data_IF_866168116128
#
_entry.id   IF_866168116128
#
_cell.length_a   1.000
_cell.length_b   1.000
_cell.length_c   1.000
_cell.angle_alpha   90.00
_cell.angle_beta   90.00
_cell.angle_gamma   90.00
#
_symmetry.space_group_name_H-M   'P 1'
#
loop_
_entity.id
_entity.type
_entity.pdbx_description
1 polymer ?
#
# COMPACT_ATOMS: atom_id res chain seq x y z
N UNK A 1 2.35 3.18 17.76
CA UNK A 1 3.57 4.14 17.16
C UNK A 1 2.78 4.48 15.93
N UNK A 2 3.48 6.57 15.64
CA UNK A 2 2.97 6.76 14.82
C UNK A 2 4.59 7.19 13.77
N UNK A 3 4.34 7.25 12.81
CA UNK A 3 4.95 7.55 11.55
C UNK A 3 4.94 8.54 11.45
N UNK A 4 5.33 9.79 11.41
CA UNK A 4 4.42 11.21 10.76
C UNK A 4 5.73 11.21 8.99
N UNK A 5 5.12 11.71 8.00
CA UNK A 5 5.89 11.56 7.22
C UNK A 5 6.45 13.01 6.72
N UNK A 6 7.17 13.59 5.50
CA UNK A 6 7.38 14.53 5.40
C UNK A 6 6.77 15.38 4.16
N UNK A 7 6.06 15.76 4.10
CA UNK A 7 5.02 16.61 3.05
C UNK A 7 4.45 15.55 2.61
N UNK A 8 3.87 15.91 0.96
CA UNK A 8 2.71 14.64 0.25
C UNK A 8 3.40 13.74 0.12
N UNK A 9 2.19 12.78 -0.60
CA UNK A 9 2.43 11.41 -0.59
C UNK A 9 3.55 10.79 -1.41
N UNK A 10 3.82 12.40 -2.91
CA UNK A 10 4.75 11.79 -3.56
C UNK A 10 6.23 13.43 -3.25
N UNK A 11 6.26 13.28 -1.91
CA UNK A 11 7.43 13.86 -1.81
C UNK A 11 8.39 13.02 -2.06
N UNK A 12 9.37 13.51 -2.38
CA UNK A 12 10.87 12.80 -2.62
C UNK A 12 11.45 12.34 -1.66
N UNK A 13 12.04 11.33 -1.22
CA UNK A 13 12.81 11.26 0.23
C UNK A 13 14.39 11.43 -0.30
N UNK A 14 15.36 11.36 1.00
CA UNK A 14 16.86 11.29 0.46
C UNK A 14 17.41 10.71 -0.60
N UNK A 15 16.76 9.35 -0.74
CA UNK A 15 17.15 9.00 -2.23
C UNK A 15 16.57 8.64 -3.40
N UNK A 16 16.19 10.04 -3.44
CA UNK A 16 14.92 10.59 -4.82
C UNK A 16 14.28 9.45 -5.28
N UNK A 17 13.29 8.25 -4.44
CA UNK A 17 12.34 8.12 -4.41
C UNK A 17 11.09 8.12 -3.70
N UNK A 18 10.14 8.29 -4.35
CA UNK A 18 9.12 9.12 -3.30
C UNK A 18 8.95 8.29 -2.05
N UNK A 19 8.31 9.08 -1.29
CA UNK A 19 7.81 8.16 0.02
C UNK A 19 6.88 7.42 0.22
N UNK A 20 5.47 7.31 -1.15
CA UNK A 20 4.85 6.20 -1.06
C UNK A 20 5.75 4.76 -1.17
N UNK A 21 6.57 5.03 -2.23
CA UNK A 21 7.48 3.69 -2.62
C UNK A 21 8.34 3.14 -1.20
N UNK A 22 8.76 4.19 -0.79
CA UNK A 22 9.92 4.42 0.13
C UNK A 22 9.34 4.02 1.42
N UNK A 23 7.80 3.87 1.95
CA UNK A 23 7.45 3.30 3.03
C UNK A 23 6.81 1.82 2.86
N UNK A 24 6.32 1.47 1.32
CA UNK A 24 5.41 0.51 0.80
C UNK A 24 5.82 -1.38 1.08
N UNK A 25 7.37 -0.95 1.63
CA UNK A 25 7.66 -2.29 2.63
C UNK A 25 7.19 -2.37 3.63
N UNK A 26 6.77 -1.80 4.45
CA UNK A 26 7.06 -1.56 6.23
C UNK A 26 5.34 -1.94 6.06
N UNK A 27 4.24 -1.74 4.95
CA UNK A 27 3.03 -2.19 4.89
C UNK A 27 2.12 -1.96 6.38
N UNK A 28 1.93 -0.47 6.74
CA UNK A 28 1.42 -0.29 7.82
C UNK A 28 -0.26 0.17 7.38
N UNK A 29 -0.75 0.47 8.45
CA UNK A 29 -1.88 1.08 8.15
C UNK A 29 -1.58 2.33 8.37
N UNK A 30 -2.61 3.09 7.21
CA UNK A 30 -2.50 4.60 6.69
C UNK A 30 -3.22 5.55 7.18
N UNK A 31 -3.36 6.89 7.67
CA UNK A 31 -3.98 7.39 8.04
C UNK A 31 -3.93 8.98 6.90
N UNK A 32 -4.98 9.62 6.14
CA UNK A 32 -3.98 10.54 5.15
C UNK A 32 -5.09 11.72 5.53
N UNK A 33 -4.17 13.26 6.01
CA UNK A 33 -4.20 14.09 6.19
C UNK A 33 -5.01 15.06 5.03
N UNK A 34 -6.24 15.16 4.76
CA UNK A 34 -6.84 16.09 4.09
C UNK A 34 -6.81 17.58 4.11
N UNK A 35 -7.06 18.00 2.87
CA UNK A 35 -6.92 19.22 2.55
C UNK A 35 -8.33 20.28 2.73
N UNK A 36 -8.66 21.03 3.57
CA UNK A 36 -9.88 21.76 3.86
C UNK A 36 -9.86 23.47 2.96
N UNK A 37 -8.67 23.24 2.10
CA UNK A 37 -9.19 24.41 1.69
C UNK A 37 -9.75 24.39 -0.18
N UNK A 38 -9.77 25.26 -0.75
CA UNK A 38 -10.01 25.43 -2.07
C UNK A 38 -9.52 24.15 -3.13
N UNK A 39 -9.85 23.49 -4.04
CA UNK A 39 -8.93 22.11 -4.53
C UNK A 39 -8.80 21.10 -3.73
N UNK A 40 -9.08 21.42 -2.00
CA UNK A 40 -8.71 20.24 -1.15
C UNK A 40 -9.38 18.96 -1.60
N UNK A 41 -10.82 19.35 -1.79
CA UNK A 41 -11.39 17.44 -2.57
C UNK A 41 -10.46 16.68 -3.32
N UNK A 42 -10.05 17.68 -4.27
CA UNK A 42 -9.19 17.21 -5.47
C UNK A 42 -7.86 16.42 -5.18
N UNK A 43 -7.31 17.37 -4.26
CA UNK A 43 -5.96 16.86 -3.72
C UNK A 43 -6.08 15.76 -2.86
N UNK A 44 -7.00 15.48 -2.08
CA UNK A 44 -7.38 14.81 -1.05
C UNK A 44 -8.01 13.06 -1.74
N UNK A 45 -8.35 13.38 -2.56
CA UNK A 45 -9.21 12.06 -3.53
C UNK A 45 -7.50 11.56 -4.51
N UNK A 46 -6.53 12.36 -5.34
CA UNK A 46 -5.46 12.23 -6.18
C UNK A 46 -4.83 11.50 -4.98
N UNK A 47 -4.29 12.29 -3.88
CA UNK A 47 -3.35 11.36 -2.46
C UNK A 47 -4.00 10.08 -2.65
N UNK A 48 -5.26 9.44 -1.95
CA UNK A 48 -5.90 8.33 -2.07
C UNK A 48 -5.40 7.59 -2.69
N UNK A 49 -5.96 8.13 -4.34
CA UNK A 49 -5.97 6.94 -5.31
C UNK A 49 -4.21 6.70 -5.26
N UNK A 50 -3.66 7.53 -5.33
CA UNK A 50 -1.89 7.46 -5.15
C UNK A 50 -1.88 6.02 -4.08
N UNK A 51 -2.24 6.54 -2.93
CA UNK A 51 -1.76 5.05 -1.87
C UNK A 51 -2.47 4.09 -2.75
N UNK A 52 -3.66 3.95 -2.69
CA UNK A 52 -4.29 2.93 -3.47
C UNK A 52 -3.72 2.18 -4.24
N UNK A 53 -3.27 2.63 -5.14
CA UNK A 53 -2.36 2.34 -6.44
C UNK A 53 -1.32 2.11 -6.38
N UNK A 54 -0.60 1.85 -4.82
CA UNK A 54 0.66 1.41 -4.40
C UNK A 54 -0.16 0.32 -3.45
N UNK A 55 -0.93 -0.06 -3.07
CA UNK A 55 -1.74 -0.72 -2.23
C UNK A 55 -1.54 -0.59 -0.69
N UNK A 56 -1.60 0.44 -0.12
CA UNK A 56 -1.36 1.00 0.80
C UNK A 56 -2.93 0.60 1.34
N UNK A 57 -3.07 0.55 2.47
CA UNK A 57 -4.26 0.59 3.59
C UNK A 57 -4.07 1.41 4.28
N UNK A 58 -5.45 2.79 3.55
CA UNK A 58 -5.75 3.98 4.30
C UNK A 58 -7.51 3.41 5.36
N UNK A 59 -7.07 3.68 6.58
CA UNK A 59 -7.94 3.62 7.52
C UNK A 59 -8.70 4.39 7.86
N UNK A 60 -8.46 5.39 7.90
CA UNK A 60 -8.96 6.64 7.73
C UNK A 60 -8.57 8.11 7.42
N UNK A 61 -9.01 9.07 7.05
CA UNK A 61 -8.63 10.49 6.75
C UNK A 61 -9.74 11.22 7.60
N UNK A 62 -8.27 12.56 7.70
CA UNK A 62 -8.57 13.04 8.72
C UNK A 62 -8.46 14.56 7.97
N UNK A 63 -9.39 16.11 8.21
CA UNK A 63 -9.08 17.02 7.64
C UNK A 63 -9.78 18.05 8.44
N UNK A 64 -9.16 19.85 8.69
CA UNK A 64 -9.91 20.58 9.38
C UNK A 64 -11.27 20.87 8.61
N UNK A 65 -11.90 20.91 9.65
CA UNK A 65 -13.47 21.93 9.92
C UNK A 65 -13.30 23.20 8.87
N UNK A 66 -14.01 23.73 8.15
CA UNK A 66 -13.91 24.83 7.45
C UNK A 66 -14.95 25.16 6.89
N UNK A 67 -16.16 25.76 7.37
CA UNK A 67 -16.85 26.33 7.67
C UNK A 67 -17.42 27.35 6.13
N UNK A 68 -16.45 27.92 5.53
CA UNK A 68 -16.49 28.18 4.05
C UNK A 68 -16.23 27.25 2.78
N UNK A 69 -15.58 26.48 3.00
CA UNK A 69 -15.35 25.52 1.74
C UNK A 69 -16.19 23.94 1.93
N UNK A 70 -16.34 23.61 3.12
CA UNK A 70 -17.24 22.63 3.75
C UNK A 70 -16.55 21.29 3.00
N UNK A 71 -15.11 21.16 2.56
CA UNK A 71 -14.93 20.19 1.91
C UNK A 71 -15.28 18.55 2.36
N UNK A 72 -15.49 18.47 3.78
CA UNK A 72 -15.69 17.50 4.57
C UNK A 72 -17.16 16.59 4.59
N UNK A 73 -18.26 17.76 3.91
CA UNK A 73 -19.13 17.08 3.65
C UNK A 73 -19.53 16.39 2.43
N UNK A 74 -18.85 16.70 1.34
CA UNK A 74 -18.46 16.27 0.44
C UNK A 74 -17.76 14.80 0.91
N UNK A 75 -16.44 14.92 1.26
CA UNK A 75 -15.50 13.92 0.81
C UNK A 75 -16.23 12.68 2.11
N UNK A 76 -17.08 12.69 3.41
CA UNK A 76 -17.70 12.03 4.46
C UNK A 76 -18.31 10.56 3.20
N UNK A 77 -19.77 11.48 2.43
CA UNK A 77 -19.87 9.86 1.89
C UNK A 77 -19.11 9.40 0.47
N UNK A 78 -18.37 10.29 0.02
CA UNK A 78 -17.25 9.84 -0.94
C UNK A 78 -16.63 8.92 -0.51
N UNK A 79 -16.24 9.11 0.67
CA UNK A 79 -15.12 7.67 1.12
C UNK A 79 -15.60 6.99 2.06
N UNK A 80 -16.95 6.89 2.71
CA UNK A 80 -18.02 6.22 2.85
C UNK A 80 -18.39 4.56 2.04
N UNK A 81 -18.69 4.79 1.03
CA UNK A 81 -18.33 4.19 -0.44
C UNK A 81 -17.50 3.43 -0.29
N UNK A 82 -16.39 3.74 0.05
CA UNK A 82 -14.91 2.73 0.02
C UNK A 82 -14.59 2.55 1.05
N UNK A 83 -15.29 2.02 2.41
CA UNK A 83 -15.13 2.16 3.33
C UNK A 83 -13.63 2.50 4.28
N UNK A 84 -13.60 3.74 4.04
CA UNK A 84 -13.07 4.69 5.02
C UNK A 84 -13.62 5.68 5.07
N UNK A 85 -13.44 5.78 6.76
CA UNK A 85 -13.72 6.66 7.61
C UNK A 85 -13.29 8.34 7.28
N UNK A 86 -14.43 9.34 7.58
CA UNK A 86 -13.67 10.53 7.57
C UNK A 86 -13.91 11.23 9.13
N UNK A 87 -12.64 11.95 9.77
CA UNK A 87 -12.61 12.53 11.03
C UNK A 87 -12.91 14.18 10.40
N UNK A 88 -13.33 14.64 11.39
CA UNK A 88 -13.60 16.40 10.84
C UNK A 88 -12.79 16.87 12.61
N UNK A 89 -11.96 18.06 12.44
CA UNK A 89 -11.56 18.33 13.94
C UNK A 89 -11.51 19.83 13.37
N UNK A 90 -12.07 21.13 14.45
CA UNK A 90 -12.49 22.29 14.18
C UNK A 90 -10.24 22.54 13.75
N UNK A 91 -10.06 23.67 13.01
CA UNK A 91 -9.03 24.44 13.04
C UNK A 91 -8.04 24.99 13.61
N UNK A 92 -6.82 24.86 14.08
CA UNK A 92 -6.30 25.61 14.86
C UNK A 92 -6.21 26.90 14.87
N UNK A 93 -6.22 27.75 16.33
CA UNK A 93 -6.51 29.31 16.17
C UNK A 93 -5.39 29.81 15.15
N UNK A 94 -5.46 31.16 14.53
CA UNK A 94 -4.80 32.07 13.88
C UNK A 94 -3.38 32.29 14.88
N UNK A 95 -2.35 31.94 14.37
CA UNK A 95 -0.82 32.03 14.78
C UNK A 95 -1.02 33.68 15.18
N UNK A 96 -0.44 33.86 16.60
CA UNK A 96 -0.21 35.01 17.39
C UNK A 96 0.86 35.52 17.51
N UNK A 97 1.52 37.16 17.08
CA UNK A 97 2.73 36.96 17.21
C UNK A 97 3.55 37.43 18.34
N UNK A 98 2.84 37.49 19.71
CA UNK A 98 3.34 37.40 20.75
C UNK A 98 3.71 36.40 21.43
N UNK A 99 4.52 35.36 21.33
CA UNK A 99 5.11 33.65 21.90
C UNK A 99 4.26 33.17 23.15
N UNK A 100 3.99 33.82 23.91
CA UNK A 100 3.64 33.87 25.16
C UNK A 100 2.02 33.31 24.77
N UNK A 101 1.34 34.16 24.32
CA UNK A 101 -0.03 34.41 24.11
C UNK A 101 -0.37 33.31 22.91
N UNK A 102 0.57 33.05 22.13
CA UNK A 102 0.56 31.77 21.21
C UNK A 102 0.72 30.93 21.37
N UNK A 103 1.59 30.77 22.45
CA UNK A 103 1.53 29.14 23.20
C UNK A 103 0.55 28.73 23.94
N UNK A 104 -0.26 30.08 24.87
CA UNK A 104 -1.08 29.43 25.64
C UNK A 104 -2.64 29.24 24.82
N UNK A 105 -2.26 30.23 23.84
CA UNK A 105 -3.76 29.85 22.63
C UNK A 105 -3.76 28.40 22.06
N UNK A 106 -2.28 27.98 21.67
CA UNK A 106 -2.11 26.28 21.20
C UNK A 106 -2.39 25.47 22.33
N UNK A 107 -1.95 25.46 23.14
CA UNK A 107 -2.21 24.67 24.28
C UNK A 107 -3.61 24.47 24.27
N UNK A 108 -4.26 25.64 24.79
CA UNK A 108 -5.31 25.51 24.66
C UNK A 108 -6.36 25.04 23.62
N UNK A 109 -6.18 24.94 22.58
CA UNK A 109 -6.36 24.66 21.58
C UNK A 109 -6.59 22.86 21.28
N UNK A 110 -5.29 22.51 21.85
CA UNK A 110 -5.18 21.40 22.19
C UNK A 110 -5.85 20.49 23.70
N UNK A 111 -5.88 21.17 24.48
CA UNK A 111 -7.33 20.91 25.35
C UNK A 111 -8.87 20.85 24.93
N UNK A 112 -8.93 21.79 23.78
CA UNK A 112 -10.34 21.13 23.49
C UNK A 112 -10.35 20.08 22.81
N UNK A 113 -9.67 20.13 21.57
CA UNK A 113 -9.60 18.86 21.10
C UNK A 113 -9.45 17.49 21.58
N UNK A 114 -8.53 17.57 22.92
CA UNK A 114 -8.12 16.52 23.43
C UNK A 114 -8.45 16.36 24.87
N UNK A 115 -10.26 16.80 24.91
CA UNK A 115 -10.47 16.96 25.91
C UNK A 115 -10.42 15.92 27.37
N UNK A 116 -9.83 15.79 28.30
CA UNK A 116 -9.84 14.62 29.70
C UNK A 116 -10.32 13.81 30.12
N UNK A 117 -11.92 13.95 29.64
CA UNK A 117 -13.17 13.17 29.14
C UNK A 117 -13.38 11.80 28.14
N UNK A 118 -12.17 11.74 27.47
CA UNK A 118 -12.27 11.14 26.21
C UNK A 118 -13.02 11.07 25.45
N UNK A 119 -13.79 12.13 24.86
CA UNK A 119 -14.90 12.29 23.73
C UNK A 119 -14.48 13.29 23.08
N UNK A 120 -14.51 13.32 21.52
CA UNK A 120 -14.05 14.31 20.55
C UNK A 120 -13.69 13.30 19.29
N UNK A 121 -13.44 13.91 18.15
CA UNK A 121 -13.17 13.78 16.70
C UNK A 121 -11.95 12.89 16.52
N UNK A 122 -10.87 13.38 17.68
CA UNK A 122 -9.61 12.44 17.65
C UNK A 122 -9.79 11.34 18.43
N UNK A 123 -10.72 11.39 19.69
CA UNK A 123 -10.68 9.69 20.68
C UNK A 123 -11.73 9.03 19.49
N UNK A 124 -12.65 9.71 18.39
CA UNK A 124 -13.20 8.43 17.42
C UNK A 124 -12.37 8.34 16.85
N UNK A 125 -11.48 8.95 15.86
CA UNK A 125 -10.76 8.55 14.99
C UNK A 125 -9.83 7.14 15.68
N UNK A 126 -9.21 7.58 16.85
CA UNK A 126 -8.36 6.52 17.70
C UNK A 126 -9.72 4.90 17.85
N UNK A 127 -9.99 5.07 18.32
CA UNK A 127 -10.93 3.93 18.08
C UNK A 127 -11.39 3.15 17.13
N UNK A 128 -11.95 4.29 16.29
CA UNK A 128 -11.95 3.79 14.39
C UNK A 128 -10.50 2.92 14.40
N UNK A 129 -9.24 3.41 14.49
CA UNK A 129 -7.93 2.93 14.22
C UNK A 129 -7.76 1.64 15.04
N UNK A 130 -8.47 1.28 16.20
CA UNK A 130 -8.17 0.30 16.95
C UNK A 130 -8.90 -0.61 16.57
N UNK A 131 -10.24 -0.19 16.42
CA UNK A 131 -11.22 -1.43 15.51
C UNK A 131 -10.29 -1.84 14.08
N UNK A 132 -10.46 -0.68 13.36
CA UNK A 132 -9.05 -1.56 11.78
C UNK A 132 -8.53 -2.39 12.27
N UNK A 133 -7.73 -2.45 13.34
CA UNK A 133 -6.14 -2.75 13.38
C UNK A 133 -6.78 -4.47 14.18
N UNK A 134 -7.90 -4.17 14.65
CA UNK A 134 -8.63 -5.60 16.08
C UNK A 134 -9.42 -6.69 14.66
N UNK A 135 -10.11 -5.91 13.90
CA UNK A 135 -10.49 -6.89 12.59
C UNK A 135 -9.54 -7.04 11.83
N UNK A 136 -8.25 -6.75 11.20
CA UNK A 136 -7.50 -7.03 10.47
C UNK A 136 -6.80 -8.27 11.18
N UNK A 137 -6.75 -8.25 12.12
CA UNK A 137 -5.93 -9.48 13.10
C UNK A 137 -7.15 -10.65 12.87
N UNK A 138 -8.00 -10.52 13.19
CA UNK A 138 -9.62 -11.35 13.47
C UNK A 138 -9.13 -11.92 11.98
N UNK A 139 -9.57 -11.04 10.65
CA UNK A 139 -9.33 -11.28 9.92
C UNK A 139 -8.47 -12.21 9.32
N UNK A 140 -6.75 -12.14 9.51
CA UNK A 140 -5.39 -12.93 9.64
C UNK A 140 -5.62 -14.16 10.34
N UNK A 141 -6.25 -14.21 11.46
CA UNK A 141 -6.18 -15.49 11.69
C UNK A 141 -7.16 -16.50 11.64
N UNK A 142 -7.99 -15.85 11.13
CA UNK A 142 -9.23 -16.92 10.12
C UNK A 142 -9.16 -17.46 9.20
N UNK A 143 -7.98 -16.76 7.97
CA UNK A 143 -7.65 -17.07 7.14
C UNK A 143 -7.37 -18.47 6.77
N UNK A 144 -6.41 -18.89 7.63
CA UNK A 144 -6.16 -20.56 7.49
C UNK A 144 -7.47 -21.73 7.72
N UNK A 145 -8.46 -21.35 8.46
CA UNK A 145 -9.85 -22.13 8.83
C UNK A 145 -10.64 -22.20 7.29
N UNK A 146 -10.71 -20.72 7.02
CA UNK A 146 -12.02 -20.72 6.07
C UNK A 146 -11.26 -21.34 4.85
N UNK A 147 -9.80 -21.03 4.42
CA UNK A 147 -9.45 -21.69 3.41
C UNK A 147 -9.40 -23.13 3.55
N UNK A 148 -9.37 -23.91 4.18
CA UNK A 148 -9.17 -25.34 4.65
C UNK A 148 -10.96 -25.67 4.13
N UNK A 149 -11.85 -25.06 4.57
CA UNK A 149 -13.29 -24.88 4.60
C UNK A 149 -13.99 -25.29 3.06
N UNK A 150 -13.08 -24.57 1.96
CA UNK A 150 -13.49 -23.45 1.09
C UNK A 150 -12.38 -23.84 -0.03
N UNK A 151 -10.85 -24.20 0.14
CA UNK A 151 -10.34 -23.60 -1.14
C UNK A 151 -10.23 -25.09 -1.33
N UNK A 152 -10.41 -25.69 -2.70
CA UNK A 152 -9.78 -26.58 -2.99
C UNK A 152 -8.33 -26.25 -4.06
N UNK A 153 -7.33 -26.66 -3.22
CA UNK A 153 -5.92 -26.29 -3.58
C UNK A 153 -5.81 -27.12 -4.93
N UNK A 154 -5.04 -26.54 -6.21
CA UNK A 154 -4.64 -27.33 -7.65
C UNK A 154 -3.42 -28.46 -7.02
N UNK A 155 -2.86 -29.37 -7.50
CA UNK A 155 -1.77 -30.33 -7.15
C UNK A 155 -1.50 -30.34 -4.89
N UNK A 156 -2.22 -30.31 -4.54
CA UNK A 156 -2.24 -30.62 -3.32
C UNK A 156 -3.12 -31.68 -2.83
N UNK A 157 -2.23 -32.96 -2.04
CA UNK A 157 -3.10 -34.16 -1.18
C UNK A 157 -3.97 -33.17 0.01
N UNK A 158 -5.01 -32.97 -0.36
CA UNK A 158 -6.12 -32.20 0.96
C UNK A 158 -5.88 -32.81 2.42
N UNK A 159 -5.94 -34.62 2.03
CA UNK A 159 -6.10 -35.52 3.28
C UNK A 159 -5.04 -35.13 4.22
N UNK A 160 -3.51 -34.33 3.53
CA UNK A 160 -2.19 -34.28 4.36
C UNK A 160 -2.12 -32.62 4.96
N UNK A 161 -3.25 -32.19 4.87
CA UNK A 161 -3.03 -30.67 4.74
C UNK A 161 -4.06 -30.21 5.14
N UNK A 162 -4.83 -30.44 6.95
CA UNK A 162 -6.07 -30.41 7.92
C UNK A 162 -5.79 -29.39 8.83
N UNK A 163 -4.60 -28.76 9.46
CA UNK A 163 -4.40 -27.86 10.59
C UNK A 163 -4.36 -26.84 9.98
N UNK A 164 -4.64 -25.74 10.74
CA UNK A 164 -4.83 -24.16 10.51
C UNK A 164 -3.10 -24.12 9.75
N UNK A 165 -2.17 -24.36 10.74
CA UNK A 165 -0.51 -24.69 11.00
C UNK A 165 -0.14 -25.13 9.20
N UNK A 166 -0.77 -25.47 8.31
CA UNK A 166 -0.42 -26.18 7.09
C UNK A 166 -0.70 -25.56 6.28
N UNK A 167 -1.35 -23.76 6.59
CA UNK A 167 -1.92 -22.87 5.57
C UNK A 167 -0.51 -21.34 6.00
N UNK A 168 0.17 -21.54 4.55
CA UNK A 168 0.93 -20.05 4.89
C UNK A 168 -0.52 -18.83 4.76
N UNK A 169 -0.11 -18.15 5.17
CA UNK A 169 -1.13 -16.80 5.24
C UNK A 169 -0.22 -15.57 4.42
N UNK A 170 -0.57 -14.93 3.32
CA UNK A 170 0.23 -14.45 3.17
C UNK A 170 -0.49 -12.99 2.72
N UNK A 171 0.04 -11.75 3.61
CA UNK A 171 -0.70 -10.52 3.95
C UNK A 171 -0.36 -9.71 2.83
N UNK A 172 0.59 -9.65 2.07
CA UNK A 172 1.36 -8.58 1.10
C UNK A 172 2.00 -9.18 0.50
N UNK A 173 2.48 -8.57 -0.77
CA UNK A 173 4.06 -8.97 -1.51
C UNK A 173 4.52 -7.90 -2.32
N UNK A 174 5.67 -7.92 -2.02
CA UNK A 174 6.37 -6.37 -2.78
C UNK A 174 8.01 -6.91 -3.26
N UNK A 175 8.54 -6.73 -3.96
CA UNK A 175 10.15 -7.12 -5.15
C UNK A 175 9.74 -8.88 -4.95
N UNK A 176 10.88 -9.53 -4.16
CA UNK A 176 10.88 -10.80 -4.29
C UNK A 176 10.09 -11.31 -2.99
N UNK A 177 9.82 -10.30 -2.29
CA UNK A 177 8.98 -11.11 -0.91
C UNK A 177 7.68 -10.88 -0.67
N UNK A 178 7.54 -12.14 0.44
CA UNK A 178 6.00 -12.22 0.57
C UNK A 178 5.88 -11.12 2.09
N UNK A 179 4.66 -10.86 2.73
CA UNK A 179 5.20 -10.54 4.24
C UNK A 179 3.62 -11.53 4.02
N UNK A 180 4.10 -12.69 5.40
CA UNK A 180 3.66 -13.95 5.69
C UNK A 180 3.24 -13.68 7.19
N UNK A 181 1.86 -13.75 7.57
CA UNK A 181 1.52 -13.35 8.40
C UNK A 181 1.63 -15.05 9.53
N UNK A 182 2.45 -14.82 10.82
CA UNK A 182 3.26 -16.25 11.36
C UNK A 182 2.38 -16.32 13.17
N UNK A 183 1.28 -15.58 13.17
CA UNK A 183 0.79 -15.97 14.43
C UNK A 183 0.30 -16.72 14.87
N UNK A 184 -0.18 -18.27 13.69
CA UNK A 184 -0.92 -19.37 14.16
C UNK A 184 -0.27 -20.20 14.42
N UNK A 185 1.41 -19.65 14.25
CA UNK A 185 2.35 -21.01 14.20
C UNK A 185 3.04 -21.14 15.85
N UNK A 186 3.81 -22.01 16.56
CA UNK A 186 3.99 -22.01 17.54
C UNK A 186 5.22 -21.73 18.71
N UNK A 187 6.08 -21.28 17.31
CA UNK A 187 7.18 -20.92 17.87
C UNK A 187 7.93 -19.38 17.24
N UNK A 188 7.08 -18.51 16.92
CA UNK A 188 7.87 -16.86 16.15
C UNK A 188 8.56 -16.89 17.61
N UNK A 189 10.16 -16.13 17.05
CA UNK A 189 11.34 -16.42 17.83
C UNK A 189 11.08 -14.73 17.71
N UNK A 190 10.43 -14.26 16.65
CA UNK A 190 10.47 -12.56 16.12
C UNK A 190 9.39 -11.87 17.46
N UNK A 191 9.33 -10.85 17.90
CA UNK A 191 8.18 -10.00 18.09
C UNK A 191 7.03 -9.37 17.42
N UNK A 192 6.87 -9.75 15.81
CA UNK A 192 6.08 -9.07 14.54
C UNK A 192 5.52 -10.32 14.88
N UNK A 193 4.15 -10.45 14.49
CA UNK A 193 3.34 -11.44 13.48
C UNK A 193 3.53 -11.56 12.22
N UNK A 194 4.14 -10.38 11.46
CA UNK A 194 4.03 -10.22 10.13
C UNK A 194 6.40 -11.04 9.98
N UNK A 195 5.97 -11.42 8.68
CA UNK A 195 7.29 -11.30 8.59
C UNK A 195 7.88 -11.86 6.86
N UNK A 196 9.29 -11.22 6.40
CA UNK A 196 8.77 -11.16 5.35
C UNK A 196 9.64 -12.67 4.89
N UNK A 197 9.20 -13.13 3.82
CA UNK A 197 9.49 -14.21 3.43
C UNK A 197 9.94 -14.36 1.57
N UNK A 198 11.17 -14.96 1.19
CA UNK A 198 11.40 -14.86 0.02
C UNK A 198 10.49 -15.94 -0.85
N UNK A 199 10.36 -15.35 -1.91
CA UNK A 199 9.29 -16.20 -2.91
C UNK A 199 10.18 -17.28 -3.66
N UNK A 200 11.25 -17.86 -3.63
CA UNK A 200 12.14 -18.57 -4.06
C UNK A 200 11.40 -19.59 -5.58
N UNK A 201 9.87 -20.04 -5.29
CA UNK A 201 9.31 -20.04 -6.24
C UNK A 201 9.02 -19.52 -7.53
N UNK A 202 9.65 -18.63 -7.19
CA UNK A 202 9.08 -17.04 -8.29
C UNK A 202 7.48 -17.25 -8.55
N UNK A 203 6.07 -17.27 -7.22
CA UNK A 203 5.09 -18.21 -7.61
C UNK A 203 4.55 -18.80 -8.88
N UNK A 204 5.08 -19.44 -8.58
CA UNK A 204 5.44 -21.03 -9.99
C UNK A 204 5.57 -20.57 -11.26
N UNK A 205 6.64 -19.53 -11.30
CA UNK A 205 7.43 -19.27 -12.40
C UNK A 205 7.16 -18.54 -12.84
N UNK A 206 6.01 -17.48 -12.66
CA UNK A 206 5.36 -16.58 -13.03
C UNK A 206 5.81 -15.13 -12.94
N UNK A 207 6.98 -14.67 -11.79
CA UNK A 207 7.40 -13.89 -11.54
C UNK A 207 8.67 -13.54 -11.86
N UNK A 208 8.46 -12.30 -12.55
CA UNK A 208 9.70 -11.60 -13.46
C UNK A 208 10.00 -11.10 -12.77
N UNK A 209 9.36 -9.74 -12.48
CA UNK A 209 9.95 -8.03 -12.42
C UNK A 209 9.57 -7.62 -11.09
N UNK A 210 9.18 -8.55 -10.04
CA UNK A 210 9.16 -9.11 -8.63
C UNK A 210 7.66 -8.64 -8.75
N UNK A 211 6.82 -9.03 -7.18
CA UNK A 211 6.05 -8.73 -6.74
C UNK A 211 5.40 -7.03 -6.56
N UNK A 212 4.25 -6.54 -7.41
CA UNK A 212 3.71 -5.14 -6.57
C UNK A 212 4.34 -3.65 -7.52
N UNK A 213 4.74 -4.28 -8.71
CA UNK A 213 5.61 -3.14 -9.45
C UNK A 213 4.98 -1.89 -9.77
N UNK A 214 4.99 -0.54 -8.81
CA UNK A 214 4.31 0.56 -9.68
C UNK A 214 3.96 0.75 -11.13
N UNK A 215 4.61 1.08 -12.05
CA UNK A 215 4.62 0.89 -13.10
C UNK A 215 3.59 0.03 -13.73
N UNK A 216 4.04 -1.32 -13.35
CA UNK A 216 2.72 -2.24 -14.36
C UNK A 216 1.46 -1.62 -13.46
N UNK A 217 1.13 -1.74 -12.21
CA UNK A 217 0.31 -1.17 -11.81
C UNK A 217 -0.61 0.17 -12.03
N UNK A 218 0.19 0.61 -12.33
CA UNK A 218 -0.49 1.91 -13.42
C UNK A 218 -0.87 1.93 -14.74
N UNK A 219 0.31 1.07 -15.39
CA UNK A 219 -0.49 0.43 -16.36
C UNK A 219 -1.58 -0.38 -17.02
N UNK A 220 -1.82 -1.23 -15.77
CA UNK A 220 -3.00 -2.07 -15.75
C UNK A 220 -4.66 -1.09 -15.59
N UNK A 221 -3.95 0.25 -14.44
CA UNK A 221 -4.73 0.95 -14.23
C UNK A 221 -5.59 1.54 -14.68
N UNK A 222 -4.49 2.19 -15.88
CA UNK A 222 -4.56 3.23 -17.42
C UNK A 222 -5.30 2.31 -18.41
N UNK A 223 -5.10 0.98 -18.63
CA UNK A 223 -5.85 0.35 -19.30
C UNK A 223 -7.20 0.01 -18.87
N UNK A 224 -7.21 -0.70 -18.31
CA UNK A 224 -8.73 -0.17 -17.07
C UNK A 224 -9.42 0.75 -17.22
N UNK A 225 -9.38 1.76 -16.93
CA UNK A 225 -10.10 3.17 -17.15
C UNK A 225 -10.02 3.72 -18.42
N UNK A 226 -9.35 3.12 -19.52
CA UNK A 226 -9.43 3.57 -20.90
C UNK A 226 -10.56 2.53 -21.65
N UNK A 227 -10.22 1.07 -21.63
CA UNK A 227 -10.75 0.46 -22.28
C UNK A 227 -11.83 -0.58 -21.75
N UNK A 228 -11.33 -1.05 -20.11
CA UNK A 228 -12.42 -2.07 -19.45
C UNK A 228 -12.27 -3.42 -20.15
N UNK A 229 -13.36 -3.94 -20.25
CA UNK A 229 -12.77 -5.39 -21.08
C UNK A 229 -13.78 -4.53 -22.42
N UNK A 230 -13.20 -5.49 -23.77
CA UNK A 230 -13.91 -4.98 -25.23
C UNK A 230 -13.51 -6.13 -26.14
N UNK A 231 -14.59 -6.53 -26.70
CA UNK A 231 -14.26 -7.38 -27.48
C UNK A 231 -12.81 -7.51 -28.69
N UNK A 232 -12.29 -9.22 -28.57
CA UNK A 232 -10.94 -9.13 -29.20
C UNK A 232 -11.10 -9.22 -30.60
N UNK A 233 -11.76 -10.02 -31.12
CA UNK A 233 -11.81 -10.14 -32.32
C UNK A 233 -11.89 -8.72 -33.47
N UNK A 234 -11.29 -8.72 -34.80
CA UNK A 234 -11.17 -7.60 -35.64
C UNK A 234 -11.10 -5.78 -34.97
N UNK A 235 -10.93 -5.89 -33.68
CA UNK A 235 -10.84 -4.39 -33.09
C UNK A 235 -9.68 -4.40 -32.63
N UNK A 236 -9.07 -2.64 -33.27
CA UNK A 236 -7.64 -2.69 -33.29
C UNK A 236 -7.64 -1.56 -31.60
N UNK A 237 -6.63 -2.07 -30.74
CA UNK A 237 -6.75 -1.06 -29.46
C UNK A 237 -5.39 -0.51 -29.67
N UNK A 238 -5.57 0.92 -29.70
CA UNK A 238 -4.57 1.87 -30.10
C UNK A 238 -3.30 1.83 -28.64
N UNK A 239 -3.09 1.12 -27.95
CA UNK A 239 -1.99 0.40 -27.50
C UNK A 239 -1.12 -0.31 -28.06
N UNK A 240 -1.79 -0.76 -28.89
CA UNK A 240 -1.07 -1.52 -29.99
C UNK A 240 -0.59 -0.72 -31.23
N UNK A 241 -0.85 0.44 -31.61
CA UNK A 241 -0.47 1.38 -32.47
C UNK A 241 0.94 2.17 -32.03
N UNK A 242 1.66 1.77 -31.10
CA UNK A 242 2.91 2.22 -30.55
C UNK A 242 4.13 0.85 -30.75
N UNK A 243 3.27 -0.73 -31.00
CA UNK A 243 4.13 -1.65 -31.23
C UNK A 243 5.04 -1.17 -32.55
N UNK A 244 6.18 -1.66 -32.25
CA UNK A 244 7.19 -1.73 -33.47
C UNK A 244 5.98 -2.37 -34.75
N UNK A 245 5.96 -1.71 -35.91
CA UNK A 245 5.31 -2.19 -36.92
C UNK A 245 6.40 -3.55 -37.61
N UNK A 246 5.66 -5.17 -37.45
CA UNK A 246 6.01 -6.11 -37.67
C UNK A 246 5.94 -6.08 -39.47
N UNK A 247 7.79 -6.03 -39.85
CA UNK A 247 7.31 -6.00 -40.96
C UNK A 247 7.08 -7.18 -41.91
N UNK A 248 5.90 -6.98 -42.32
CA UNK A 248 5.37 -8.09 -43.29
C UNK A 248 4.31 -9.13 -42.79
N UNK A 249 3.50 -9.54 -42.98
CA UNK A 249 2.85 -10.86 -42.46
C UNK A 249 3.55 -12.22 -42.98
N UNK A 250 4.48 -12.65 -43.43
CA UNK A 250 5.18 -13.54 -43.96
C UNK A 250 6.46 -14.33 -42.72
N UNK A 251 6.79 -13.57 -42.02
CA UNK A 251 7.73 -13.56 -41.04
C UNK A 251 7.23 -14.73 -40.22
N UNK A 252 5.48 -14.48 -39.95
CA UNK A 252 4.99 -15.07 -38.43
C UNK A 252 4.71 -17.09 -39.17
N UNK A 253 5.25 -17.26 -40.23
CA UNK A 253 4.64 -18.64 -40.55
C UNK A 253 6.34 -19.59 -40.59
N UNK A 254 6.66 -18.84 -40.54
CA UNK A 254 8.69 -19.97 -40.44
C UNK A 254 9.21 -20.16 -39.23
N UNK A 255 9.63 -19.10 -39.05
CA UNK A 255 10.71 -19.09 -37.74
C UNK A 255 10.08 -17.87 -36.50
N UNK A 256 8.68 -17.35 -36.73
CA UNK A 256 8.11 -17.17 -35.07
C UNK A 256 9.06 -17.15 -33.66
N UNK A 257 8.76 -18.76 -33.77
CA UNK A 257 9.41 -19.29 -32.12
C UNK A 257 11.01 -18.75 -31.70
N UNK A 258 11.41 -19.04 -32.63
CA UNK A 258 13.03 -18.97 -32.29
C UNK A 258 13.40 -17.72 -32.34
N UNK A 259 12.85 -16.87 -33.18
CA UNK A 259 13.32 -15.52 -33.70
C UNK A 259 13.14 -14.52 -32.09
N UNK A 260 11.96 -15.10 -31.70
CA UNK A 260 11.60 -14.53 -30.63
C UNK A 260 12.19 -14.35 -28.96
N UNK A 261 12.59 -15.43 -29.31
CA UNK A 261 13.74 -15.82 -28.04
C UNK A 261 15.06 -15.01 -28.22
N UNK A 262 15.31 -15.32 -29.58
CA UNK A 262 16.86 -14.85 -29.87
C UNK A 262 16.93 -13.19 -29.09
N UNK A 263 15.59 -12.54 -30.21
CA UNK A 263 15.32 -10.89 -29.67
C UNK A 263 15.18 -10.43 -28.87
N UNK A 264 14.23 -11.43 -27.38
CA UNK A 264 14.02 -11.31 -26.12
C UNK A 264 15.40 -10.49 -25.41
N UNK A 265 16.40 -11.72 -25.61
CA UNK A 265 17.79 -11.70 -24.87
C UNK A 265 18.66 -10.60 -25.59
N UNK A 266 18.36 -9.85 -26.62
CA UNK A 266 19.25 -8.67 -27.23
C UNK A 266 18.24 -7.12 -26.93
N UNK A 267 17.12 -7.08 -26.14
CA UNK A 267 16.61 -5.96 -25.18
C UNK A 267 17.95 -5.50 -24.43
N UNK A 268 18.51 -4.11 -24.61
CA UNK A 268 19.32 -3.27 -23.64
C UNK A 268 19.20 -3.74 -22.14
N UNK A 269 18.05 -3.91 -21.35
CA UNK A 269 17.60 -3.99 -20.61
C UNK A 269 18.02 -5.88 -20.02
N UNK A 270 18.22 -6.62 -20.87
CA UNK A 270 18.75 -8.02 -20.45
C UNK A 270 19.83 -8.23 -19.96
N UNK A 271 20.72 -7.62 -21.42
CA UNK A 271 22.19 -7.10 -20.67
C UNK A 271 22.52 -6.26 -19.91
N UNK A 272 21.61 -5.92 -18.82
CA UNK A 272 21.88 -5.13 -17.68
C UNK A 272 21.40 -6.69 -16.39
N UNK A 273 21.01 -7.14 -16.41
CA UNK A 273 20.93 -8.14 -15.83
C UNK A 273 22.14 -9.48 -15.45
N UNK A 274 22.50 -9.53 -16.68
CA UNK A 274 23.68 -10.09 -17.02
C UNK A 274 25.09 -9.96 -16.38
N UNK A 275 24.89 -8.80 -16.02
CA UNK A 275 26.13 -7.84 -15.05
C UNK A 275 26.25 -8.04 -13.19
N UNK A 276 24.91 -8.41 -12.48
CA UNK A 276 24.36 -7.99 -11.41
C UNK A 276 25.00 -9.47 -10.43
N UNK A 277 26.59 -10.00 -11.14
CA UNK A 277 26.97 -11.03 -10.18
C UNK A 277 28.36 -9.98 -9.93
N UNK A 278 27.86 -9.35 -8.57
CA UNK A 278 29.03 -8.84 -7.62
C UNK A 278 28.61 -7.19 -7.32
N UNK A 279 28.08 -7.00 -6.12
CA UNK A 279 28.10 -5.79 -5.64
C UNK A 279 27.35 -6.35 -3.97
N UNK A 280 28.35 -7.28 -3.11
CA UNK A 280 28.63 -7.49 -1.62
C UNK A 280 28.73 -6.09 -0.56
N UNK A 281 27.90 -5.87 0.10
CA UNK A 281 27.87 -4.99 1.22
C UNK A 281 27.22 -3.77 0.75
N UNK A 282 26.07 -3.61 1.63
CA UNK A 282 25.81 -2.39 2.10
C UNK A 282 24.66 -2.11 2.93
N UNK A 283 24.34 -2.54 4.24
CA UNK A 283 23.22 -2.26 5.17
C UNK A 283 23.79 -3.29 6.76
N UNK A 284 24.51 -2.28 7.28
CA UNK A 284 24.79 -2.59 8.44
C UNK A 284 23.85 -0.74 8.89
N UNK A 285 22.77 -1.33 9.48
CA UNK A 285 21.80 -0.25 10.30
C UNK A 285 21.29 -0.79 11.42
N UNK A 286 21.56 -1.12 12.14
CA UNK A 286 20.83 -1.38 13.44
C UNK A 286 19.92 0.15 14.15
N UNK A 287 18.72 -0.03 13.37
CA UNK A 287 17.62 0.85 14.40
C UNK A 287 17.11 -0.49 15.65
N UNK A 288 18.08 -0.10 16.88
CA UNK A 288 17.39 -0.98 18.50
C UNK A 288 16.47 0.28 18.64
N UNK A 289 15.36 -0.50 18.13
CA UNK A 289 13.57 -0.09 19.18
C UNK A 289 13.76 -1.07 20.32
N UNK A 290 14.12 -1.05 21.65
CA UNK A 290 14.01 -1.77 22.43
C UNK A 290 12.31 -2.10 22.99
N UNK A 291 11.40 -2.85 23.12
CA UNK A 291 10.78 -3.29 24.02
C UNK A 291 9.34 -2.98 23.39
N UNK A 292 8.53 -4.19 22.45
CA UNK A 292 7.38 -4.12 22.22
C UNK A 292 6.33 -5.71 22.52
N UNK A 293 5.48 -5.68 22.93
CA UNK A 293 4.81 -6.93 23.22
C UNK A 293 4.37 -7.37 21.65
N UNK A 294 4.30 -8.69 21.84
CA UNK A 294 3.60 -9.47 20.55
C UNK A 294 2.93 -9.21 19.86
N UNK A 295 3.18 -8.17 18.47
CA UNK A 295 2.02 -7.64 17.40
C UNK A 295 2.51 -7.87 16.31
N UNK A 296 1.34 -7.10 15.29
CA UNK A 296 2.13 -6.69 14.29
C UNK A 296 2.53 -5.26 14.16
N UNK A 297 3.80 -5.05 12.90
CA UNK A 297 4.32 -3.96 13.28
C UNK A 297 3.62 -3.02 13.76
N UNK A 298 3.72 -2.44 14.93
CA UNK A 298 2.76 -1.63 15.99
C UNK A 298 2.89 0.15 15.57
N UNK A 299 2.89 0.34 13.83
CA UNK A 299 2.68 1.65 13.38
C UNK A 299 1.93 1.94 12.62
N UNK A 300 1.61 3.17 12.80
CA UNK A 300 0.66 3.92 11.66
C UNK A 300 0.95 5.10 11.37
N UNK A 301 1.39 5.17 9.33
CA UNK A 301 1.58 5.67 8.60
C UNK A 301 0.68 7.01 8.39
N UNK A 302 1.16 8.53 8.51
CA UNK A 302 0.83 9.80 8.51
C UNK A 302 1.21 10.52 7.48
N UNK A 303 0.31 10.56 6.54
CA UNK A 303 0.37 11.27 4.92
C UNK A 303 -0.20 12.81 4.80
N UNK A 304 0.64 14.00 5.02
CA UNK A 304 -0.07 14.60 4.45
C UNK A 304 -0.49 14.92 2.94
N UNK A 305 -1.35 15.66 2.83
CA UNK A 305 -1.98 16.01 1.45
C UNK A 305 -1.61 17.50 0.89
#
# INVERSE_FOLDING_TARGET
>A
MYVETAGGVHSPTLSGTTQLDSYRPLFLPTILIGDSRLGGISATISSYESLALRGHIVDSILLFRDEYYRNWEYLDPYFAGKGVKVHTIDPPPPKVADYHENLTTTEKYYQDIVPSGGQGAIFDAIKHLDSCHKSRLEELESMPRRTLESVWWPFVQHAHYVEDKDVAVIDSALGDAFTVYNGNQPQSASPSLLEPQFDGSASWWTQAVGHAQPSLTLAAARASGRYGHTMFPKLFIYLLSNWPKLSSKTDLERDGLQELSSRMMDLPEWKLLSRWHFVRSALENRVVCRRARRGLTEGILVFLV
#
